data_IF_328470660572
#
_entry.id   IF_328470660572
#
_cell.length_a   1.000
_cell.length_b   1.000
_cell.length_c   1.000
_cell.angle_alpha   90.00
_cell.angle_beta   90.00
_cell.angle_gamma   90.00
#
_symmetry.space_group_name_H-M   'P 1'
#
loop_
_entity.id
_entity.type
_entity.pdbx_description
1 polymer ?
#
# COMPACT_ATOMS: atom_id res chain seq x y z
N UNK A 1 -69.67 -16.30 21.40
CA UNK A 1 -68.22 -16.34 21.73
C UNK A 1 -67.41 -15.20 21.06
N UNK A 2 -67.10 -14.00 21.71
CA UNK A 2 -66.29 -13.18 21.15
C UNK A 2 -65.43 -12.79 22.16
N UNK A 3 -64.02 -12.52 20.91
CA UNK A 3 -62.65 -12.53 21.38
C UNK A 3 -62.51 -11.46 22.00
N UNK A 4 -61.62 -11.07 22.40
CA UNK A 4 -60.86 -9.68 22.74
C UNK A 4 -59.46 -9.45 22.19
N UNK A 5 -59.22 -8.25 21.53
CA UNK A 5 -57.90 -8.44 20.70
C UNK A 5 -56.78 -7.90 22.07
N UNK A 6 -55.45 -8.06 21.23
CA UNK A 6 -54.49 -7.43 21.76
C UNK A 6 -53.82 -6.17 21.76
N UNK A 7 -53.32 -5.45 23.16
CA UNK A 7 -53.00 -4.62 23.05
C UNK A 7 -51.27 -4.70 24.20
N UNK A 8 -50.37 -5.00 23.44
CA UNK A 8 -49.22 -5.09 22.77
C UNK A 8 -48.46 -3.52 22.95
N UNK A 9 -48.26 -3.03 24.05
CA UNK A 9 -47.40 -1.19 24.48
C UNK A 9 -45.95 -1.44 24.49
N UNK A 10 -45.40 -1.92 23.67
CA UNK A 10 -44.07 -1.27 23.69
C UNK A 10 -43.45 0.65 24.22
N UNK A 11 -42.77 -0.05 25.77
CA UNK A 11 -42.36 1.25 26.32
C UNK A 11 -41.24 1.94 25.70
N UNK A 12 -41.23 2.89 25.01
CA UNK A 12 -39.84 3.41 24.56
C UNK A 12 -38.61 3.97 25.76
N UNK A 13 -38.41 2.93 26.40
CA UNK A 13 -37.12 3.70 27.47
C UNK A 13 -35.90 4.80 27.07
N UNK A 14 -36.28 5.76 26.91
CA UNK A 14 -35.26 6.80 26.64
C UNK A 14 -33.76 6.69 28.09
N UNK A 15 -32.84 6.47 27.94
CA UNK A 15 -31.59 6.68 28.82
C UNK A 15 -31.61 8.10 28.95
N UNK A 16 -31.10 8.55 29.60
CA UNK A 16 -30.97 9.46 29.92
C UNK A 16 -28.89 9.65 30.58
N UNK A 17 -28.70 10.91 29.77
CA UNK A 17 -27.30 11.03 29.71
C UNK A 17 -27.31 11.61 30.96
N UNK A 18 -26.25 10.79 32.13
CA UNK A 18 -25.50 11.75 33.12
C UNK A 18 -24.37 12.47 32.60
N UNK A 19 -24.39 13.79 33.14
CA UNK A 19 -23.26 14.66 32.80
C UNK A 19 -22.61 15.07 34.03
N UNK A 20 -21.58 14.23 34.09
CA UNK A 20 -20.14 14.26 34.84
C UNK A 20 -19.27 15.30 34.79
N UNK A 21 -19.49 16.29 35.97
CA UNK A 21 -18.34 17.15 36.33
C UNK A 21 -16.84 17.03 36.27
N UNK A 22 -16.74 17.88 35.11
CA UNK A 22 -14.73 17.83 34.89
C UNK A 22 -14.38 18.78 36.33
N UNK A 23 -13.83 18.06 37.24
CA UNK A 23 -12.93 18.79 37.95
C UNK A 23 -11.87 18.98 37.21
N UNK A 24 -11.58 20.50 37.60
CA UNK A 24 -10.31 21.19 37.02
C UNK A 24 -9.49 21.11 37.73
N UNK A 25 -8.23 20.35 37.96
CA UNK A 25 -7.00 20.35 38.72
C UNK A 25 -5.83 21.05 37.86
N UNK A 26 -5.32 22.38 38.12
CA UNK A 26 -4.06 23.08 38.08
C UNK A 26 -2.91 22.35 37.78
N UNK A 27 -2.46 22.31 37.14
CA UNK A 27 -0.69 21.60 37.44
C UNK A 27 0.14 22.83 37.62
N UNK A 28 0.72 23.15 38.85
CA UNK A 28 1.97 23.71 38.97
C UNK A 28 2.86 22.93 38.80
N UNK A 29 3.76 22.86 37.88
CA UNK A 29 5.55 22.49 37.77
C UNK A 29 5.71 22.85 36.32
N UNK A 30 7.00 24.03 36.74
CA UNK A 30 7.83 23.97 35.71
C UNK A 30 8.52 23.59 34.63
N UNK A 31 7.98 22.96 33.80
CA UNK A 31 8.69 21.82 32.58
C UNK A 31 9.52 22.90 32.18
N UNK A 32 10.94 22.68 31.76
CA UNK A 32 11.73 23.08 30.44
C UNK A 32 11.13 23.52 29.50
N UNK A 33 10.84 24.50 28.65
CA UNK A 33 10.69 24.42 26.98
C UNK A 33 11.04 23.61 26.55
N UNK A 34 10.49 22.45 26.16
CA UNK A 34 10.65 20.99 25.11
C UNK A 34 11.04 22.09 24.04
N UNK A 35 12.62 22.04 23.26
CA UNK A 35 12.22 22.75 22.28
C UNK A 35 10.84 22.31 21.13
N UNK A 36 10.24 23.36 20.97
CA UNK A 36 9.18 22.82 19.94
C UNK A 36 9.59 22.36 19.09
N UNK A 37 8.89 20.74 18.36
CA UNK A 37 9.35 20.33 17.06
C UNK A 37 9.50 21.17 15.90
N UNK A 38 10.20 21.56 14.99
CA UNK A 38 10.72 22.52 13.63
C UNK A 38 9.15 22.23 13.58
N UNK A 39 8.91 23.67 13.36
CA UNK A 39 6.64 24.27 12.62
C UNK A 39 6.93 23.33 11.40
N UNK A 40 6.79 22.21 10.89
CA UNK A 40 6.85 21.35 9.59
C UNK A 40 5.46 22.06 8.85
N UNK A 41 4.85 22.95 9.19
CA UNK A 41 3.45 23.35 8.47
C UNK A 41 2.32 23.00 9.44
N UNK A 42 1.39 22.38 7.85
CA UNK A 42 0.11 22.16 9.27
C UNK A 42 -0.15 20.43 9.61
N UNK A 43 -0.15 20.96 10.40
CA UNK A 43 -0.32 19.15 11.69
C UNK A 43 -2.40 18.71 11.73
N UNK A 44 -2.56 17.79 11.18
CA UNK A 44 -3.48 17.18 12.04
C UNK A 44 -3.09 15.74 12.89
N UNK A 45 -3.66 15.71 13.84
CA UNK A 45 -3.22 14.59 14.70
C UNK A 45 -4.03 13.12 14.08
N UNK A 46 -5.14 12.92 13.17
CA UNK A 46 -5.52 12.00 12.36
C UNK A 46 -4.88 11.75 11.37
N UNK A 47 -3.79 12.46 10.53
CA UNK A 47 -2.58 12.24 9.64
C UNK A 47 -1.38 12.07 9.99
N UNK A 48 -0.59 11.22 9.75
CA UNK A 48 0.66 10.98 10.08
C UNK A 48 1.38 12.04 9.68
N UNK A 49 2.57 12.19 11.11
CA UNK A 49 3.27 13.04 11.22
C UNK A 49 4.26 13.46 9.73
N UNK A 50 4.49 14.34 9.08
CA UNK A 50 5.20 14.51 8.06
C UNK A 50 6.77 14.64 8.63
N UNK A 51 8.08 14.04 7.80
CA UNK A 51 9.37 14.09 7.75
C UNK A 51 9.49 14.87 6.95
N UNK A 52 11.00 16.06 7.03
CA UNK A 52 11.04 16.51 5.88
C UNK A 52 12.28 15.62 5.70
N UNK A 53 12.60 15.20 4.56
CA UNK A 53 13.76 14.24 4.08
C UNK A 53 14.54 14.80 3.51
N UNK A 54 14.81 16.60 3.71
CA UNK A 54 15.69 17.68 3.04
C UNK A 54 16.85 16.94 4.11
N UNK A 55 17.24 16.32 4.70
CA UNK A 55 18.19 15.63 6.28
C UNK A 55 18.67 14.66 5.57
N UNK A 56 18.22 13.89 4.47
CA UNK A 56 18.48 12.45 4.28
C UNK A 56 18.80 12.63 3.19
N UNK A 57 19.85 11.27 3.23
CA UNK A 57 20.57 11.18 1.66
C UNK A 57 19.81 10.63 0.78
N UNK A 58 19.73 10.05 -0.38
CA UNK A 58 18.86 10.00 -1.28
C UNK A 58 19.16 7.78 -0.84
N UNK A 59 20.60 7.73 -0.94
CA UNK A 59 20.44 6.60 -0.03
C UNK A 59 20.15 6.13 1.12
N UNK A 60 19.71 6.52 2.22
CA UNK A 60 18.73 6.53 3.40
C UNK A 60 17.76 5.86 3.22
N UNK A 61 16.87 7.31 2.08
CA UNK A 61 15.62 7.29 2.04
C UNK A 61 15.42 5.70 0.99
N UNK A 62 16.18 5.54 -0.38
CA UNK A 62 16.38 4.13 -0.81
C UNK A 62 15.69 2.95 0.39
N UNK A 63 17.13 3.03 1.08
CA UNK A 63 16.92 1.73 2.05
C UNK A 63 16.32 1.70 2.42
N UNK A 64 15.75 2.77 3.14
CA UNK A 64 14.03 2.95 3.88
C UNK A 64 13.22 2.14 3.18
N UNK A 65 12.93 2.91 1.82
CA UNK A 65 11.78 2.08 0.91
C UNK A 65 12.26 0.43 0.25
N UNK A 66 13.36 0.30 0.77
CA UNK A 66 13.67 -0.85 0.12
C UNK A 66 13.25 -2.11 1.51
N UNK A 67 13.74 -1.53 2.63
CA UNK A 67 13.57 -2.56 3.97
C UNK A 67 11.92 -2.46 4.29
N UNK A 68 10.82 -1.45 3.93
CA UNK A 68 9.67 -1.45 4.80
C UNK A 68 8.70 -1.42 3.05
N UNK A 69 9.42 -2.08 1.87
CA UNK A 69 8.88 -2.74 0.94
C UNK A 69 7.80 -4.26 1.34
N UNK A 70 6.54 -4.54 0.70
CA UNK A 70 5.78 -5.53 1.15
C UNK A 70 5.48 -6.45 -0.42
N UNK A 71 4.96 -7.63 -0.06
CA UNK A 71 3.86 -7.74 -1.31
C UNK A 71 2.69 -8.30 -0.81
N UNK A 72 1.98 -7.98 -1.98
CA UNK A 72 0.49 -7.90 -2.08
C UNK A 72 0.05 -9.16 -3.22
N UNK A 73 -0.58 -10.36 -2.22
CA UNK A 73 -0.94 -11.53 -2.83
C UNK A 73 -1.99 -11.47 -3.82
N UNK A 74 -2.47 -12.04 -4.72
CA UNK A 74 -3.49 -12.60 -5.28
C UNK A 74 -5.21 -12.51 -4.13
N UNK A 75 -5.70 -11.97 -4.42
CA UNK A 75 -7.21 -12.34 -3.38
C UNK A 75 -7.93 -13.66 -3.75
N UNK A 76 -7.81 -14.90 -2.37
CA UNK A 76 -8.71 -15.60 -2.50
C UNK A 76 -9.74 -15.40 -1.53
N UNK A 77 -9.56 -14.62 -0.66
CA UNK A 77 -10.42 -14.75 0.43
C UNK A 77 -11.02 -13.26 1.01
N UNK A 78 -11.75 -13.04 2.19
CA UNK A 78 -12.32 -11.73 2.59
C UNK A 78 -10.78 -11.32 3.08
N UNK A 79 -9.87 -11.90 3.23
CA UNK A 79 -8.78 -11.49 4.01
C UNK A 79 -7.55 -11.99 3.35
N UNK A 80 -7.10 -11.23 3.34
CA UNK A 80 -5.37 -10.88 2.65
C UNK A 80 -4.24 -10.86 3.73
N UNK A 81 -3.12 -11.92 3.30
CA UNK A 81 -1.97 -11.84 3.69
C UNK A 81 -0.46 -10.70 3.11
N UNK A 82 -0.44 -10.10 3.63
CA UNK A 82 0.44 -9.19 3.27
C UNK A 82 2.01 -9.35 3.62
N UNK A 83 2.76 -9.62 2.71
CA UNK A 83 4.62 -10.06 3.35
C UNK A 83 4.76 -8.99 3.49
N UNK A 84 5.97 -8.59 4.58
CA UNK A 84 6.14 -7.20 4.35
C UNK A 84 8.12 -8.02 3.75
N UNK A 85 9.07 -7.01 3.63
CA UNK A 85 10.48 -7.37 4.03
C UNK A 85 11.54 -8.30 4.24
N UNK A 86 10.68 -7.99 5.85
CA UNK A 86 11.54 -8.84 6.49
C UNK A 86 10.83 -10.23 6.93
N UNK A 87 9.99 -10.31 5.87
CA UNK A 87 9.12 -11.68 6.42
C UNK A 87 7.71 -12.35 6.45
N UNK A 88 8.08 -10.58 7.59
CA UNK A 88 6.70 -10.74 8.22
C UNK A 88 5.40 -10.50 7.96
N UNK A 89 4.75 -11.60 8.23
CA UNK A 89 2.89 -11.25 7.88
C UNK A 89 2.06 -11.11 8.50
N UNK A 90 1.12 -10.07 7.83
CA UNK A 90 0.32 -9.34 7.94
C UNK A 90 -1.01 -9.49 7.13
N UNK A 91 -2.13 -10.11 8.54
CA UNK A 91 -3.46 -10.35 7.88
C UNK A 91 -4.42 -8.98 7.81
N UNK A 92 -5.00 -8.41 6.17
CA UNK A 92 -5.62 -6.78 6.49
C UNK A 92 -7.04 -7.76 5.93
N UNK A 93 -8.39 -6.64 5.88
CA UNK A 93 -9.57 -6.87 5.39
C UNK A 93 -8.89 -6.78 3.86
N UNK A 94 -10.27 -7.34 3.13
CA UNK A 94 -9.85 -8.03 1.60
C UNK A 94 -10.58 -7.04 0.82
N UNK A 95 -10.85 -5.83 1.21
CA UNK A 95 -11.55 -4.69 1.21
C UNK A 95 -10.08 -3.40 0.76
N UNK A 96 -9.04 -3.17 2.17
CA UNK A 96 -8.01 -2.63 1.30
C UNK A 96 -6.55 -3.57 0.62
N UNK A 97 -6.68 -4.34 0.02
CA UNK A 97 -5.94 -4.91 -1.13
C UNK A 97 -5.59 -4.24 -2.19
N UNK A 98 -6.55 -3.84 -2.89
CA UNK A 98 -6.47 -2.83 -3.99
C UNK A 98 -6.05 -1.20 -3.88
N UNK A 99 -6.72 -1.33 -2.62
CA UNK A 99 -5.95 0.67 -2.02
C UNK A 99 -4.51 0.26 -1.61
N UNK A 100 -4.30 -0.68 -1.18
CA UNK A 100 -3.12 -0.65 -0.72
C UNK A 100 -2.06 -1.08 -2.17
N UNK A 101 -2.28 -2.04 -2.47
CA UNK A 101 -1.29 -2.43 -4.19
C UNK A 101 -1.37 -0.92 -4.64
N UNK A 102 -1.79 -0.18 -4.82
CA UNK A 102 -2.35 1.05 -5.59
C UNK A 102 -1.14 2.05 -4.94
N UNK A 103 -1.41 2.37 -3.99
CA UNK A 103 -0.39 2.73 -2.87
C UNK A 103 1.14 2.56 -3.17
N UNK A 104 1.49 0.74 -2.85
CA UNK A 104 2.52 0.94 -3.03
C UNK A 104 2.84 1.26 -4.52
N UNK A 105 2.40 0.69 -5.90
CA UNK A 105 2.65 1.13 -7.03
C UNK A 105 2.80 2.67 -7.55
N UNK A 106 1.87 3.39 -7.06
CA UNK A 106 2.14 4.62 -7.10
C UNK A 106 3.36 5.25 -6.38
N UNK A 107 3.74 4.82 -4.71
CA UNK A 107 5.33 5.15 -4.67
C UNK A 107 6.64 4.93 -5.57
N UNK A 108 6.45 3.27 -5.66
CA UNK A 108 7.30 2.58 -6.60
C UNK A 108 7.43 2.99 -7.88
N UNK A 109 6.22 3.75 -8.52
CA UNK A 109 6.84 3.97 -9.85
C UNK A 109 6.71 6.12 -9.72
N UNK A 110 6.36 6.80 -8.68
CA UNK A 110 6.52 7.95 -8.71
C UNK A 110 8.55 7.77 -8.27
N UNK A 111 9.12 7.07 -7.41
CA UNK A 111 10.40 6.58 -7.29
C UNK A 111 10.89 6.84 -8.57
N UNK A 112 10.63 5.60 -9.49
CA UNK A 112 11.16 5.51 -10.67
C UNK A 112 10.78 6.35 -11.98
N UNK A 113 9.95 7.04 -11.56
CA UNK A 113 10.11 8.54 -12.70
C UNK A 113 11.19 9.64 -12.20
N UNK A 114 11.43 9.71 -10.58
CA UNK A 114 12.41 11.01 -10.52
C UNK A 114 13.73 10.31 -9.86
N UNK A 115 14.28 8.94 -10.15
CA UNK A 115 15.22 8.45 -9.50
C UNK A 115 16.40 8.69 -10.65
N UNK A 116 17.17 9.71 -10.40
CA UNK A 116 18.28 10.33 -11.69
C UNK A 116 17.99 11.56 -12.23
N UNK A 117 16.69 12.25 -12.26
CA UNK A 117 16.71 13.51 -12.41
C UNK A 117 16.36 14.76 -11.24
N UNK A 118 16.22 15.78 -12.05
CA UNK A 118 16.68 16.98 -10.92
C UNK A 118 15.48 17.17 -10.22
N UNK A 119 14.32 16.78 -10.36
CA UNK A 119 12.64 16.95 -9.53
C UNK A 119 12.91 15.95 -8.20
N UNK A 120 14.22 15.15 -8.17
CA UNK A 120 14.34 13.78 -6.86
C UNK A 120 14.15 14.99 -5.83
N UNK A 121 14.34 15.78 -5.34
CA UNK A 121 14.69 16.84 -4.44
C UNK A 121 13.04 17.50 -4.13
N UNK A 122 12.30 17.39 -4.58
CA UNK A 122 10.26 18.29 -4.93
C UNK A 122 9.65 16.57 -4.61
N UNK A 123 10.15 15.49 -4.86
CA UNK A 123 9.21 14.23 -4.58
C UNK A 123 9.52 13.48 -3.57
N UNK A 124 10.85 13.48 -2.94
CA UNK A 124 11.80 12.61 -2.48
C UNK A 124 10.60 12.13 -1.13
N UNK A 125 10.14 13.45 -0.35
CA UNK A 125 9.36 13.63 0.96
C UNK A 125 8.20 13.24 0.79
N UNK A 126 7.41 13.01 -0.18
CA UNK A 126 6.30 12.52 -0.37
C UNK A 126 6.05 11.01 -0.70
N UNK A 127 7.48 10.63 -2.00
CA UNK A 127 7.65 9.06 -1.52
C UNK A 127 7.98 8.40 -0.68
N UNK A 128 8.49 9.25 0.32
CA UNK A 128 9.07 8.75 1.56
C UNK A 128 7.47 8.46 2.91
N UNK A 129 7.43 9.60 2.44
CA UNK A 129 5.77 9.71 3.28
C UNK A 129 4.53 8.80 3.12
N UNK A 130 4.78 8.24 1.80
CA UNK A 130 3.42 7.09 1.60
C UNK A 130 4.26 5.70 1.47
N UNK A 131 5.68 5.45 1.61
CA UNK A 131 5.83 4.77 2.41
C UNK A 131 5.97 4.01 3.55
N UNK A 132 6.02 5.20 4.99
CA UNK A 132 5.56 5.55 6.02
C UNK A 132 4.25 4.88 6.47
N UNK A 133 3.54 5.24 5.67
CA UNK A 133 1.85 5.62 5.65
C UNK A 133 1.49 4.07 5.44
N UNK A 134 2.24 3.55 4.64
CA UNK A 134 1.91 1.91 4.11
C UNK A 134 2.41 1.05 5.49
N UNK A 135 3.81 1.33 5.82
CA UNK A 135 4.16 0.42 7.29
C UNK A 135 3.51 1.15 8.04
N UNK A 136 2.81 2.49 8.38
CA UNK A 136 2.11 2.26 9.69
C UNK A 136 0.92 1.61 9.45
N UNK A 137 0.03 1.66 8.04
CA UNK A 137 -1.16 0.62 8.37
C UNK A 137 -0.52 -1.16 8.73
N UNK A 138 0.31 -1.36 7.97
CA UNK A 138 0.57 -2.84 8.44
C UNK A 138 0.88 -3.30 10.01
N UNK A 139 1.46 -1.87 10.59
CA UNK A 139 1.90 -2.15 11.82
C UNK A 139 0.68 -1.97 13.16
N UNK A 140 -0.17 -1.29 12.55
CA UNK A 140 -1.84 -1.30 13.18
C UNK A 140 -2.48 -2.10 12.53
N UNK A 141 -2.52 -2.89 11.56
CA UNK A 141 -3.37 -4.18 11.33
C UNK A 141 -2.16 -5.09 12.15
N UNK A 142 -1.03 -5.08 12.47
CA UNK A 142 -0.71 -6.48 13.09
C UNK A 142 -1.18 -6.22 14.40
N UNK A 143 -1.21 -4.82 15.41
CA UNK A 143 -0.99 -4.98 16.42
C UNK A 143 -3.27 -5.16 17.07
N UNK A 144 -4.15 -4.96 15.66
CA UNK A 144 -4.71 -5.49 15.78
C UNK A 144 -5.49 -7.08 15.43
N UNK A 145 -4.41 -7.63 14.98
CA UNK A 145 -4.60 -8.82 14.51
C UNK A 145 -4.41 -10.08 15.98
N UNK A 146 -3.05 -9.24 17.23
CA UNK A 146 -2.94 -9.88 18.22
C UNK A 146 -4.58 -9.49 19.34
N UNK A 147 -5.37 -8.42 19.07
CA UNK A 147 -6.53 -8.50 19.72
C UNK A 147 -7.98 -8.88 18.87
N UNK A 148 -7.63 -10.30 18.18
CA UNK A 148 -8.31 -10.47 17.28
C UNK A 148 -9.38 -9.11 16.22
N UNK A 149 -8.63 -9.09 15.64
CA UNK A 149 -9.18 -8.42 14.07
C UNK A 149 -10.62 -8.43 13.69
N UNK A 150 -11.42 -7.42 13.91
CA UNK A 150 -12.76 -7.66 12.92
C UNK A 150 -12.96 -7.77 11.42
N UNK A 151 -13.58 -8.10 11.30
CA UNK A 151 -14.23 -7.72 9.42
C UNK A 151 -14.07 -6.10 9.34
N UNK A 152 -14.87 -5.39 10.11
CA UNK A 152 -14.67 -4.19 9.91
C UNK A 152 -13.91 -3.17 10.60
N UNK A 153 -12.52 -4.16 10.48
CA UNK A 153 -11.58 -3.25 11.11
C UNK A 153 -11.10 -2.08 10.08
N UNK A 154 -10.61 -1.07 10.74
CA UNK A 154 -10.40 0.80 9.60
C UNK A 154 -8.83 1.02 10.50
N UNK A 155 -8.13 0.92 9.36
CA UNK A 155 -7.12 1.84 9.65
C UNK A 155 -7.44 3.72 9.10
N UNK A 156 -7.53 4.42 9.74
CA UNK A 156 -8.24 6.10 10.09
C UNK A 156 -7.05 6.44 9.41
N UNK A 157 -5.88 6.57 9.59
CA UNK A 157 -4.54 7.00 8.87
C UNK A 157 -4.60 7.05 7.35
N UNK A 158 -5.02 5.65 6.89
CA UNK A 158 -4.47 5.51 5.72
C UNK A 158 -6.12 5.03 5.08
N UNK A 159 -7.51 5.43 5.63
CA UNK A 159 -8.44 5.76 5.31
C UNK A 159 -7.97 7.59 4.20
N UNK A 160 -7.48 8.47 5.07
CA UNK A 160 -7.87 9.46 4.91
C UNK A 160 -6.67 9.78 3.35
N UNK A 161 -5.73 8.99 3.18
CA UNK A 161 -5.12 8.67 2.18
C UNK A 161 -5.86 8.23 1.27
N UNK A 162 -6.41 7.45 1.36
CA UNK A 162 -8.01 6.70 -0.16
C UNK A 162 -8.55 7.91 0.10
N UNK A 163 -9.35 8.54 0.80
CA UNK A 163 -10.19 9.37 0.52
C UNK A 163 -9.62 10.40 -0.60
N UNK A 164 -8.04 11.13 -0.32
CA UNK A 164 -7.56 11.52 -1.13
C UNK A 164 -6.92 11.21 -2.59
N UNK A 165 -7.22 10.00 -2.45
CA UNK A 165 -6.59 9.52 -3.66
C UNK A 165 -7.90 9.56 -4.48
N UNK A 166 -9.14 8.63 -3.92
CA UNK A 166 -10.04 8.66 -4.98
C UNK A 166 -10.44 9.99 -5.30
N UNK A 167 -10.01 11.36 -4.74
CA UNK A 167 -10.49 12.71 -5.12
C UNK A 167 -9.46 12.99 -6.25
N UNK A 168 -8.20 12.43 -6.70
CA UNK A 168 -7.10 12.69 -7.65
C UNK A 168 -6.46 13.74 -6.95
N UNK A 169 -6.30 13.54 -5.36
CA UNK A 169 -4.95 14.19 -5.07
C UNK A 169 -4.49 13.52 -4.16
N UNK A 170 -3.16 12.86 -4.95
CA UNK A 170 -2.37 12.11 -5.30
C UNK A 170 -0.88 12.57 -4.09
N UNK A 171 -0.51 13.51 -3.87
CA UNK A 171 0.25 14.28 -2.87
C UNK A 171 0.33 14.62 -2.08
N UNK A 172 1.35 14.08 -1.46
CA UNK A 172 1.42 13.71 -0.13
C UNK A 172 2.06 14.92 0.57
N UNK A 173 2.61 16.15 0.18
CA UNK A 173 3.23 17.11 0.59
C UNK A 173 2.49 17.82 1.72
N UNK A 174 2.86 18.55 3.12
CA UNK A 174 1.39 19.36 4.10
C UNK A 174 1.00 20.19 3.37
N UNK A 175 1.49 21.46 2.27
CA UNK A 175 0.52 22.16 1.57
C UNK A 175 -0.31 21.56 0.83
N UNK A 176 0.16 20.48 0.39
CA UNK A 176 -1.69 19.58 -0.31
C UNK A 176 -2.49 19.01 0.20
N UNK A 177 -1.78 18.43 1.31
CA UNK A 177 -2.84 18.11 2.31
C UNK A 177 -3.77 18.94 3.14
N UNK A 178 -3.01 19.82 3.31
CA UNK A 178 -3.66 21.11 3.91
C UNK A 178 -4.92 21.67 2.71
N UNK A 179 -4.23 22.21 1.60
CA UNK A 179 -5.39 22.24 0.33
C UNK A 179 -6.52 21.83 0.37
N UNK A 180 -6.81 20.33 0.70
CA UNK A 180 -7.46 19.18 0.46
C UNK A 180 -8.15 19.32 1.71
N UNK A 181 -7.88 19.85 3.08
CA UNK A 181 -8.66 19.81 4.36
C UNK A 181 -9.11 21.11 3.84
N UNK A 182 -8.96 22.18 3.64
CA UNK A 182 -9.28 23.58 3.25
C UNK A 182 -10.70 23.33 2.46
N UNK A 183 -10.31 22.47 1.26
CA UNK A 183 -11.37 22.38 0.29
C UNK A 183 -12.33 21.01 0.15
N UNK A 184 -12.28 20.02 1.64
CA UNK A 184 -12.93 18.83 1.14
C UNK A 184 -13.37 18.98 3.06
N UNK A 185 -12.45 19.39 3.38
CA UNK A 185 -12.74 19.00 5.23
C UNK A 185 -13.01 17.52 5.55
N UNK A 186 -13.55 17.18 6.98
CA UNK A 186 -13.67 16.37 7.89
C UNK A 186 -15.07 15.50 6.96
N UNK A 187 -16.07 16.13 6.94
CA UNK A 187 -16.94 15.38 6.37
C UNK A 187 -16.31 14.72 4.76
N UNK A 188 -15.52 14.51 4.26
CA UNK A 188 -15.27 13.96 2.80
C UNK A 188 -14.55 12.77 3.46
N UNK A 189 -13.73 12.69 4.37
CA UNK A 189 -13.49 11.53 5.52
C UNK A 189 -14.04 10.73 6.04
N UNK A 190 -15.32 11.31 6.37
CA UNK A 190 -16.39 10.47 6.93
C UNK A 190 -16.64 9.23 5.92
N UNK A 191 -16.41 9.90 5.00
CA UNK A 191 -16.87 9.13 3.74
C UNK A 191 -16.42 7.59 3.96
N UNK A 192 -17.15 6.25 3.65
CA UNK A 192 -16.08 5.01 3.79
C UNK A 192 -15.10 4.98 2.41
N UNK A 193 -13.78 4.89 2.15
CA UNK A 193 -13.01 5.08 1.07
C UNK A 193 -12.64 3.37 1.06
N UNK A 194 -13.10 2.51 1.54
CA UNK A 194 -12.70 0.60 1.48
C UNK A 194 -14.07 0.62 0.30
N UNK A 195 -15.19 0.98 0.39
CA UNK A 195 -16.54 0.68 -0.35
C UNK A 195 -16.32 0.92 -1.83
N UNK A 196 -15.38 2.09 -2.46
CA UNK A 196 -15.24 2.44 -3.42
C UNK A 196 -14.83 1.59 -4.57
N UNK A 197 -15.33 1.69 -5.69
CA UNK A 197 -14.62 0.53 -6.64
C UNK A 197 -13.20 0.91 -7.10
N UNK A 198 -12.38 0.85 -6.18
CA UNK A 198 -10.93 0.30 -6.29
C UNK A 198 -10.30 -0.12 -7.61
N UNK A 199 -11.26 -0.84 -8.13
CA UNK A 199 -10.69 -2.23 -9.16
C UNK A 199 -11.24 -0.91 -10.17
N UNK A 200 -11.99 -0.48 -10.22
CA UNK A 200 -11.89 0.19 -11.60
C UNK A 200 -11.16 1.47 -11.77
N UNK A 201 -11.43 1.79 -10.79
CA UNK A 201 -10.23 3.22 -10.77
C UNK A 201 -9.13 2.92 -11.04
N UNK A 202 -8.34 2.16 -10.39
CA UNK A 202 -7.11 1.79 -10.19
C UNK A 202 -6.16 0.73 -11.65
N UNK A 203 -7.41 0.70 -12.32
CA UNK A 203 -7.39 0.33 -14.02
C UNK A 203 -7.25 1.44 -14.60
N UNK A 204 -8.13 2.32 -14.46
CA UNK A 204 -8.55 3.74 -15.18
C UNK A 204 -7.29 4.42 -15.02
N UNK A 205 -6.26 4.56 -13.41
CA UNK A 205 -5.53 5.14 -13.62
C UNK A 205 -5.96 6.56 -13.06
N UNK A 206 -4.92 7.23 -13.04
CA UNK A 206 -4.35 8.90 -12.41
C UNK A 206 -2.99 9.70 -12.46
N UNK A 207 -3.11 10.48 -13.47
CA UNK A 207 -1.89 10.76 -14.36
C UNK A 207 -0.67 9.98 -14.75
N UNK A 208 -1.37 8.55 -15.46
CA UNK A 208 -0.11 7.84 -15.57
C UNK A 208 -0.03 6.48 -14.69
N UNK A 209 -0.13 6.77 -13.34
CA UNK A 209 -0.49 6.03 -12.76
C UNK A 209 -1.82 4.84 -12.46
N UNK A 210 -1.44 3.43 -13.37
CA UNK A 210 -2.30 2.48 -13.76
C UNK A 210 -2.01 1.05 -13.13
N UNK A 211 -2.83 0.37 -12.50
CA UNK A 211 -2.58 -1.13 -12.51
C UNK A 211 -2.74 -1.83 -13.28
N UNK A 212 -2.15 -2.55 -13.82
CA UNK A 212 -2.65 -3.64 -14.75
C UNK A 212 -3.55 -4.94 -14.24
N UNK A 213 -4.23 -5.26 -14.88
CA UNK A 213 -5.23 -6.05 -14.26
C UNK A 213 -4.87 -7.72 -14.29
N UNK A 214 -3.40 -7.37 -14.50
CA UNK A 214 -2.74 -9.19 -13.78
C UNK A 214 -1.82 -8.52 -12.75
N UNK A 215 -1.83 -7.38 -11.97
CA UNK A 215 -1.43 -7.12 -11.12
C UNK A 215 -2.80 -7.04 -9.94
N UNK A 216 -3.19 -6.70 -10.42
CA UNK A 216 -5.08 -6.62 -9.69
C UNK A 216 -4.96 -8.11 -9.40
N UNK A 217 -5.32 -9.27 -10.05
CA UNK A 217 -5.08 -10.46 -10.12
C UNK A 217 -4.73 -11.36 -9.34
N UNK A 218 -3.28 -10.77 -10.14
CA UNK A 218 -2.19 -12.09 -9.63
C UNK A 218 -1.25 -11.42 -8.29
N UNK A 219 -1.45 -10.33 -8.16
CA UNK A 219 -1.22 -9.83 -7.00
C UNK A 219 0.61 -9.32 -7.27
N UNK A 220 1.39 -8.37 -6.63
CA UNK A 220 2.63 -8.21 -7.01
C UNK A 220 3.54 -8.52 -5.69
N UNK A 221 4.68 -9.06 -5.94
CA UNK A 221 6.02 -9.52 -5.18
C UNK A 221 7.16 -8.49 -4.67
N UNK A 222 7.62 -8.58 -3.95
CA UNK A 222 9.09 -7.87 -3.63
C UNK A 222 9.69 -7.66 -4.77
N UNK A 223 9.81 -9.04 -5.88
CA UNK A 223 11.05 -8.78 -7.07
C UNK A 223 10.41 -7.63 -7.76
N UNK A 224 9.24 -7.97 -8.12
CA UNK A 224 8.85 -6.77 -9.07
C UNK A 224 8.88 -5.36 -8.62
N UNK A 225 8.78 -4.71 -7.56
CA UNK A 225 9.05 -3.28 -7.35
C UNK A 225 10.40 -3.00 -6.80
N UNK A 226 11.27 -3.77 -6.58
CA UNK A 226 12.47 -3.43 -6.79
C UNK A 226 13.50 -4.21 -8.21
N UNK A 227 12.56 -4.41 -8.93
CA UNK A 227 12.93 -4.55 -10.41
C UNK A 227 13.74 -3.86 -10.86
N UNK A 228 15.09 -3.89 -11.32
CA UNK A 228 16.16 -2.64 -12.10
C UNK A 228 16.53 -1.21 -11.17
N UNK A 229 16.11 -1.63 -9.85
CA UNK A 229 17.19 -0.74 -8.85
C UNK A 229 18.02 -1.45 -8.61
N UNK A 230 19.18 -0.68 -8.75
CA UNK A 230 20.31 -1.00 -8.65
C UNK A 230 21.41 0.31 -7.94
N UNK A 231 22.17 0.46 -6.89
CA UNK A 231 23.15 1.04 -6.98
C UNK A 231 24.54 1.09 -7.54
N UNK A 232 24.92 1.97 -7.77
CA UNK A 232 26.21 2.53 -8.99
C UNK A 232 26.60 3.24 -8.69
N UNK A 233 28.56 3.02 -8.19
CA UNK A 233 28.76 4.13 -8.20
C UNK A 233 28.88 4.85 -6.93
N UNK A 234 27.71 4.28 -5.65
CA UNK A 234 27.64 5.50 -4.37
C UNK A 234 26.21 5.84 -5.07
N UNK A 235 25.39 5.61 -6.31
CA UNK A 235 24.34 6.54 -6.57
C UNK A 235 23.31 5.05 -6.85
N UNK A 236 22.05 5.81 -6.27
CA UNK A 236 20.65 4.74 -6.91
C UNK A 236 20.42 5.15 -8.19
N UNK A 237 20.28 3.64 -8.83
CA UNK A 237 19.37 4.03 -10.58
C UNK A 237 18.70 3.07 -10.70
N UNK A 238 17.61 3.19 -11.85
CA UNK A 238 16.29 2.03 -12.25
C UNK A 238 17.59 2.00 -13.71
N UNK A 239 17.96 1.02 -13.93
CA UNK A 239 18.78 0.37 -15.18
C UNK A 239 18.07 -1.18 -15.43
N UNK A 240 17.15 -1.60 -16.02
CA UNK A 240 16.75 -2.71 -16.53
C UNK A 240 17.91 -3.51 -17.52
N UNK A 241 19.22 -2.82 -18.16
CA UNK A 241 19.55 -3.69 -19.13
C UNK A 241 20.41 -4.43 -19.14
N UNK A 242 20.29 -5.66 -19.38
CA UNK A 242 20.88 -7.02 -19.30
C UNK A 242 22.52 -6.57 -19.03
N UNK A 243 23.15 -6.82 -18.31
CA UNK A 243 24.25 -6.78 -17.93
C UNK A 243 24.84 -5.17 -16.95
N UNK A 244 24.13 -4.32 -16.62
CA UNK A 244 24.41 -3.27 -16.01
C UNK A 244 25.09 -3.69 -14.32
N UNK A 245 26.26 -2.83 -14.59
CA UNK A 245 26.94 -3.23 -13.12
C UNK A 245 26.47 -2.17 -12.33
N UNK A 246 26.64 -3.11 -11.35
CA UNK A 246 26.05 -2.68 -9.81
C UNK A 246 25.13 -3.49 -8.99
N UNK A 247 25.48 -3.32 -8.25
CA UNK A 247 24.72 -4.17 -6.54
C UNK A 247 22.74 -3.77 -6.83
N UNK A 248 22.02 -4.92 -7.24
CA UNK A 248 20.67 -5.20 -7.47
C UNK A 248 20.29 -4.87 -5.83
N UNK A 249 18.94 -3.82 -5.77
CA UNK A 249 18.25 -3.67 -4.49
C UNK A 249 17.53 -4.90 -3.58
N UNK A 250 17.34 -6.13 -4.46
CA UNK A 250 17.30 -7.35 -3.93
C UNK A 250 18.57 -8.41 -3.29
N UNK A 251 19.58 -7.79 -3.72
CA UNK A 251 20.65 -8.21 -3.24
C UNK A 251 20.99 -8.00 -2.29
N UNK A 252 20.68 -6.34 -1.92
CA UNK A 252 20.88 -5.66 -0.25
C UNK A 252 19.49 -6.50 0.16
N UNK A 253 18.31 -6.23 0.07
CA UNK A 253 17.22 -7.09 0.79
C UNK A 253 17.88 -8.16 1.65
N UNK A 254 18.45 -9.01 0.77
CA UNK A 254 18.53 -10.50 0.85
C UNK A 254 19.85 -10.63 2.41
N UNK A 255 20.77 -9.56 2.25
CA UNK A 255 21.88 -9.53 2.92
C UNK A 255 21.41 -8.65 4.38
N UNK A 256 20.11 -8.25 4.32
CA UNK A 256 19.47 -6.84 5.33
C UNK A 256 18.64 -7.83 6.33
N UNK A 257 18.08 -8.79 5.42
CA UNK A 257 17.09 -10.38 6.02
C UNK A 257 17.49 -11.19 6.80
N UNK A 258 19.32 -11.19 6.37
CA UNK A 258 20.02 -12.01 7.33
C UNK A 258 20.95 -11.69 8.36
N UNK A 259 21.45 -10.09 8.13
CA UNK A 259 21.93 -9.56 8.80
C UNK A 259 21.53 -8.58 10.17
N UNK A 260 20.20 -8.07 9.49
CA UNK A 260 19.81 -7.33 10.73
C UNK A 260 20.34 -5.56 10.18
N UNK A 261 21.72 -5.86 9.28
CA UNK A 261 22.34 -4.78 8.75
C UNK A 261 22.37 -4.06 7.67
N UNK A 262 22.58 -2.45 7.49
CA UNK A 262 22.64 -2.58 6.29
C UNK A 262 23.96 -2.23 5.91
N UNK A 263 24.89 -3.19 5.53
CA UNK A 263 26.24 -3.17 5.05
C UNK A 263 26.36 -2.32 3.94
N UNK A 264 27.30 -1.01 3.83
CA UNK A 264 28.13 -0.20 2.59
C UNK A 264 28.41 -2.12 2.07
N UNK A 265 28.07 -1.83 0.73
CA UNK A 265 29.10 -2.86 -0.20
C UNK A 265 30.59 -2.41 0.26
N UNK A 266 31.40 -3.66 0.32
CA UNK A 266 33.09 -3.78 0.19
C UNK A 266 33.44 -2.67 -1.23
N UNK A 267 33.81 -2.36 -0.92
CA UNK A 267 34.74 -0.89 -2.03
C UNK A 267 35.59 -1.65 -2.78
N UNK A 268 34.75 -1.74 -3.65
CA UNK A 268 34.95 -2.92 -4.99
C UNK A 268 37.04 -2.82 -5.08
N UNK A 269 37.28 -4.04 -4.55
CA UNK A 269 38.46 -4.01 -4.68
C UNK A 269 39.10 -3.76 -5.61
N UNK A 270 40.30 -2.79 -5.57
CA UNK A 270 40.95 -2.44 -6.48
C UNK A 270 41.87 -3.91 -6.73
N UNK A 271 41.86 -4.40 -8.29
CA UNK A 271 42.48 -5.70 -8.54
C UNK A 271 44.33 -5.52 -9.16
N UNK A 272 44.64 -4.57 -7.95
CA UNK A 272 45.73 -4.32 -7.98
C UNK A 272 46.14 -4.36 -6.74
N UNK A 273 46.58 -5.46 -6.61
CA UNK A 273 47.28 -5.80 -5.86
C UNK A 273 48.77 -7.55 -5.97
N UNK A 274 49.23 -6.77 -6.45
CA UNK A 274 51.04 -7.38 -6.00
C UNK A 274 51.29 -8.12 -4.84
N UNK A 275 51.22 -9.14 -4.28
CA UNK A 275 51.16 -9.80 -3.24
C UNK A 275 52.12 -9.12 -2.67
N UNK A 276 51.65 -8.87 -1.14
CA UNK A 276 52.75 -8.47 -0.11
C UNK A 276 53.12 -9.67 0.38
N UNK A 277 53.66 -10.57 0.33
CA UNK A 277 53.69 -11.92 1.10
C UNK A 277 54.45 -11.47 2.72
N UNK A 278 52.96 -11.55 3.49
CA UNK A 278 53.26 -11.67 5.03
C UNK A 278 52.48 -12.18 5.51
N UNK A 279 51.98 -13.07 6.17
CA UNK A 279 51.05 -13.97 7.09
C UNK A 279 50.52 -13.20 7.66
N UNK A 280 49.13 -13.02 7.75
CA UNK A 280 48.60 -12.89 9.23
C UNK A 280 47.72 -13.58 9.20
N UNK A 281 47.16 -14.26 10.68
CA UNK A 281 46.40 -15.16 11.20
C UNK A 281 45.15 -14.85 10.70
N UNK A 282 44.28 -15.69 10.87
CA UNK A 282 42.43 -15.66 10.64
C UNK A 282 42.13 -14.66 11.72
N UNK A 283 41.12 -13.53 11.48
CA UNK A 283 40.26 -13.28 12.72
C UNK A 283 39.21 -14.87 13.25
N UNK A 284 39.10 -14.36 14.62
CA UNK A 284 38.35 -15.29 15.21
C UNK A 284 37.09 -15.08 15.26
N UNK A 285 36.29 -16.00 14.41
CA UNK A 285 34.44 -15.77 14.25
C UNK A 285 34.03 -16.92 15.46
N UNK A 286 34.07 -15.71 16.74
CA UNK A 286 33.12 -16.65 18.02
C UNK A 286 32.21 -16.47 17.40
N UNK A 287 30.84 -17.11 16.80
CA UNK A 287 29.39 -17.29 16.86
C UNK A 287 29.21 -17.81 18.13
N UNK A 288 28.74 -16.80 18.80
CA UNK A 288 27.86 -16.93 20.21
C UNK A 288 26.36 -17.44 20.14
N UNK A 289 26.88 -18.98 20.27
CA UNK A 289 25.72 -19.45 20.84
C UNK A 289 25.01 -19.69 22.19
N UNK A 290 24.10 -19.49 22.54
CA UNK A 290 23.30 -19.29 23.44
C UNK A 290 23.65 -20.60 24.24
N UNK A 291 24.42 -20.08 25.57
CA UNK A 291 24.91 -21.14 26.55
C UNK A 291 23.62 -22.38 27.12
N UNK A 292 24.35 -24.04 26.40
CA UNK A 292 23.35 -25.20 26.90
C UNK A 292 23.01 -24.63 28.26
N UNK A 293 21.65 -24.87 28.92
CA UNK A 293 20.95 -25.16 29.86
C UNK A 293 22.17 -25.65 30.99
N UNK A 294 22.36 -25.39 32.27
CA UNK A 294 23.45 -25.76 33.21
C UNK A 294 22.71 -26.92 33.86
N UNK A 295 21.63 -27.35 34.05
CA UNK A 295 21.19 -28.30 34.90
C UNK A 295 20.38 -29.00 33.66
N UNK A 296 21.13 -30.60 34.27
CA UNK A 296 20.84 -31.76 33.33
C UNK A 296 19.29 -32.35 33.36
N UNK A 297 18.87 -31.77 33.94
CA UNK A 297 17.59 -32.26 33.92
C UNK A 297 16.68 -30.86 33.02
N UNK A 298 17.12 -29.87 32.53
CA UNK A 298 16.32 -28.65 32.10
C UNK A 298 17.06 -28.90 30.40
N UNK A 299 18.00 -29.65 30.34
CA UNK A 299 18.60 -30.44 28.66
C UNK A 299 17.91 -31.47 28.67
N UNK A 300 16.81 -32.28 29.28
CA UNK A 300 15.96 -33.39 28.87
C UNK A 300 14.89 -32.51 28.45
N UNK A 301 14.60 -31.70 28.84
CA UNK A 301 12.89 -31.22 28.53
C UNK A 301 12.83 -30.21 27.74
N UNK A 302 14.29 -29.50 27.66
CA UNK A 302 14.53 -29.26 26.16
C UNK A 302 14.36 -30.53 24.76
N UNK A 303 15.53 -31.02 25.21
CA UNK A 303 15.41 -31.88 23.93
C UNK A 303 14.16 -33.01 23.61
N UNK A 304 13.34 -33.38 24.62
CA UNK A 304 11.93 -33.10 24.73
C UNK A 304 10.93 -32.61 23.84
N UNK A 305 11.19 -31.19 24.28
CA UNK A 305 10.75 -30.22 23.51
C UNK A 305 10.69 -29.69 22.17
N UNK A 306 12.04 -30.03 21.66
CA UNK A 306 12.33 -30.06 20.39
C UNK A 306 12.24 -31.19 19.56
N UNK A 307 12.45 -32.27 19.97
CA UNK A 307 12.04 -33.73 19.63
C UNK A 307 9.83 -33.58 19.19
N UNK A 308 9.26 -32.90 19.97
CA UNK A 308 7.62 -32.92 19.61
C UNK A 308 7.49 -31.74 18.46
N UNK A 309 8.54 -30.21 18.59
CA UNK A 309 8.74 -29.41 17.61
C UNK A 309 8.93 -30.45 15.95
N UNK A 310 9.97 -30.70 15.77
CA UNK A 310 9.87 -31.71 14.88
C UNK A 310 9.02 -32.15 14.53
N UNK A 311 8.96 -33.54 15.26
CA UNK A 311 7.38 -33.90 14.78
C UNK A 311 6.13 -33.36 14.56
N UNK A 312 6.32 -32.10 15.10
CA UNK A 312 5.03 -31.67 14.73
C UNK A 312 5.24 -30.72 12.77
N UNK A 313 5.97 -29.96 12.64
CA UNK A 313 6.74 -30.24 11.61
C UNK A 313 6.59 -31.12 10.31
N UNK A 314 6.99 -32.08 10.68
CA UNK A 314 6.84 -33.60 9.80
C UNK A 314 5.52 -33.38 9.61
N UNK A 315 4.90 -33.69 10.55
CA UNK A 315 2.82 -34.16 10.18
C UNK A 315 2.58 -32.85 9.17
N UNK A 316 2.91 -31.92 9.68
CA UNK A 316 2.64 -30.28 8.32
C UNK A 316 3.23 -30.47 7.17
N UNK A 317 4.13 -31.12 6.94
CA UNK A 317 4.91 -31.49 5.66
C UNK A 317 4.29 -32.12 4.88
N UNK A 318 3.72 -33.17 5.59
CA UNK A 318 3.13 -34.40 5.34
C UNK A 318 1.57 -34.30 5.05
N UNK A 319 0.91 -33.33 5.16
CA UNK A 319 -0.05 -33.14 5.17
C UNK A 319 -0.21 -32.15 4.04
N UNK A 320 0.80 -31.53 4.10
CA UNK A 320 1.04 -30.52 2.62
C UNK A 320 1.51 -31.08 1.10
N UNK A 321 1.97 -32.32 1.62
CA UNK A 321 2.41 -33.39 0.60
C UNK A 321 0.89 -33.98 -0.07
N UNK A 322 0.37 -34.19 0.85
CA UNK A 322 -1.21 -34.69 0.34
C UNK A 322 -2.03 -33.90 -0.41
N UNK A 323 -1.99 -32.90 0.28
CA UNK A 323 -2.50 -31.78 -0.77
C UNK A 323 -2.04 -31.19 -2.07
N UNK A 324 -1.17 -31.51 -2.38
CA UNK A 324 -0.24 -31.26 -3.68
C UNK A 324 -0.83 -32.82 -4.41
N UNK A 325 -0.57 -33.69 -4.00
CA UNK A 325 -1.15 -34.64 -4.47
C UNK A 325 -2.71 -34.86 -4.77
N UNK A 326 -3.13 -34.11 -4.29
CA UNK A 326 -4.80 -34.02 -5.08
C UNK A 326 -4.79 -32.96 -5.82
N UNK A 327 -4.30 -31.96 -5.81
CA UNK A 327 -4.33 -30.75 -6.84
C UNK A 327 -3.59 -31.48 -7.86
N UNK A 328 -2.32 -32.38 -8.13
CA UNK A 328 -2.32 -32.50 -9.13
C UNK A 328 -3.19 -33.78 -10.19
N UNK A 329 -3.87 -34.70 -9.33
CA UNK A 329 -4.52 -35.78 -9.83
C UNK A 329 -5.88 -35.16 -10.67
N UNK A 330 -6.72 -33.71 -9.75
CA UNK A 330 -7.53 -32.98 -10.19
C UNK A 330 -7.13 -32.18 -11.91
N UNK A 331 -5.88 -32.25 -11.94
CA UNK A 331 -5.71 -31.41 -12.80
C UNK A 331 -5.12 -32.19 -13.80
N UNK A 332 -5.06 -33.14 -14.10
CA UNK A 332 -5.43 -34.16 -15.15
C UNK A 332 -6.53 -34.74 -15.81
N UNK A 333 -7.80 -33.98 -15.24
CA UNK A 333 -9.06 -34.52 -15.49
C UNK A 333 -9.78 -33.59 -16.31
N UNK A 334 -8.68 -32.19 -16.88
CA UNK A 334 -9.44 -31.27 -17.83
C UNK A 334 -9.19 -31.71 -19.21
N UNK A 335 -10.40 -31.79 -19.94
CA UNK A 335 -10.28 -32.09 -21.45
C UNK A 335 -9.67 -31.21 -21.90
N UNK A 336 -8.76 -31.31 -22.86
CA UNK A 336 -8.15 -30.26 -23.69
C UNK A 336 -9.06 -29.65 -24.49
N UNK A 337 -9.45 -28.55 -24.43
CA UNK A 337 -10.17 -27.59 -25.25
C UNK A 337 -9.56 -27.37 -26.77
N UNK A 338 -10.26 -27.53 -27.81
CA UNK A 338 -9.59 -27.28 -29.41
C UNK A 338 -9.44 -25.99 -29.17
N UNK A 339 -7.93 -26.01 -30.03
CA UNK A 339 -7.43 -24.55 -30.30
C UNK A 339 -7.77 -24.21 -32.08
N UNK A 340 -8.64 -23.44 -31.86
CA UNK A 340 -8.75 -22.43 -33.27
C UNK A 340 -7.76 -21.82 -33.46
N UNK A 341 -6.72 -21.39 -34.27
CA UNK A 341 -6.13 -20.88 -34.65
C UNK A 341 -6.66 -19.28 -35.17
N UNK A 342 -6.97 -18.05 -34.79
CA UNK A 342 -6.58 -16.83 -35.36
C UNK A 342 -6.18 -15.73 -34.50
N UNK A 343 -4.86 -15.32 -34.99
CA UNK A 343 -4.35 -14.31 -33.74
C UNK A 343 -5.37 -12.97 -34.53
N UNK A 344 -5.36 -12.39 -33.11
CA UNK A 344 -6.49 -11.32 -33.92
C UNK A 344 -5.55 -9.95 -34.63
N UNK A 345 -5.85 -9.54 -35.38
CA UNK A 345 -5.08 -8.84 -36.28
C UNK A 345 -5.50 -6.89 -35.49
N UNK A 346 -4.16 -6.51 -34.94
CA UNK A 346 -4.49 -4.93 -34.09
C UNK A 346 -4.81 -4.23 -34.94
N UNK A 347 -5.92 -3.59 -35.06
CA UNK A 347 -6.41 -2.43 -35.47
C UNK A 347 -6.12 -0.88 -34.81
N UNK A 348 -5.27 -0.19 -35.21
CA UNK A 348 -5.18 1.24 -34.23
C UNK A 348 -6.41 2.15 -34.64
N UNK A 349 -6.86 3.12 -33.00
CA UNK A 349 -8.11 4.00 -33.29
C UNK A 349 -7.45 5.16 -34.15
N UNK A 350 -8.33 5.46 -34.74
CA UNK A 350 -7.78 6.87 -35.62
C UNK A 350 -7.24 8.13 -35.04
N UNK A 351 -7.11 8.33 -34.03
CA UNK A 351 -6.61 9.46 -32.28
C UNK A 351 -5.20 8.57 -32.22
N UNK A 352 -4.52 7.64 -32.48
CA UNK A 352 -3.34 7.55 -31.97
C UNK A 352 -2.47 8.37 -32.59
N UNK A 353 -1.41 9.29 -32.24
CA UNK A 353 -0.61 9.97 -33.03
C UNK A 353 0.41 8.74 -33.84
N UNK A 354 0.99 8.91 -34.24
CA UNK A 354 2.29 8.29 -35.40
C UNK A 354 3.39 8.26 -35.11
N UNK A 355 3.83 7.13 -34.28
CA UNK A 355 5.03 6.63 -33.36
C UNK A 355 6.35 6.65 -34.43
N UNK A 356 6.28 7.42 -35.94
CA UNK A 356 6.74 7.28 -36.91
C UNK A 356 7.55 8.84 -36.86
N UNK A 357 6.97 9.76 -36.23
CA UNK A 357 7.11 11.00 -36.10
C UNK A 357 7.66 11.29 -35.00
N UNK A 358 9.30 11.59 -35.31
CA UNK A 358 10.43 12.33 -34.51
C UNK A 358 9.82 13.63 -33.94
N UNK A 359 9.39 14.68 -34.17
CA UNK A 359 9.26 15.33 -33.58
C UNK A 359 7.90 15.86 -32.86
N UNK A 360 7.34 14.68 -32.83
CA UNK A 360 6.52 14.32 -32.01
C UNK A 360 7.09 13.09 -30.43
N UNK A 361 7.48 12.57 -30.83
CA UNK A 361 8.39 11.82 -29.76
C UNK A 361 9.34 12.96 -29.13
N UNK A 362 9.79 13.79 -29.54
CA UNK A 362 11.28 14.43 -28.82
C UNK A 362 10.29 16.07 -27.93
N UNK A 363 9.20 16.42 -28.35
CA UNK A 363 8.39 17.67 -28.05
C UNK A 363 7.76 17.17 -26.84
N UNK A 364 7.01 15.94 -26.62
CA UNK A 364 6.41 15.17 -25.73
C UNK A 364 7.25 14.87 -24.45
N UNK A 365 8.63 14.70 -24.61
CA UNK A 365 9.57 14.54 -23.40
C UNK A 365 10.21 15.69 -23.12
N UNK A 366 10.14 16.93 -23.56
CA UNK A 366 10.74 18.62 -22.82
C UNK A 366 10.21 18.93 -21.79
N UNK A 367 8.87 18.83 -21.38
CA UNK A 367 8.15 19.63 -20.49
C UNK A 367 6.83 18.57 -20.31
N UNK A 368 6.92 17.11 -19.92
CA UNK A 368 5.93 16.58 -19.73
C UNK A 368 5.06 16.91 -18.40
N UNK A 369 5.58 17.29 -17.61
CA UNK A 369 4.58 17.94 -16.06
C UNK A 369 3.46 18.85 -16.30
N UNK A 370 4.65 20.17 -17.39
CA UNK A 370 3.24 21.13 -17.68
C UNK A 370 2.04 20.95 -18.87
N UNK A 371 2.27 20.24 -19.39
CA UNK A 371 1.37 19.40 -20.50
C UNK A 371 0.40 18.57 -19.59
N UNK A 372 0.63 17.70 -18.44
CA UNK A 372 0.09 17.36 -17.88
C UNK A 372 -0.75 17.61 -16.51
N UNK A 373 0.18 19.26 -16.19
CA UNK A 373 -1.06 20.13 -15.42
C UNK A 373 -1.74 21.14 -16.41
N UNK A 374 -1.89 21.47 -17.52
CA UNK A 374 -2.27 22.47 -17.96
C UNK A 374 -3.67 21.64 -19.46
N UNK A 375 -3.56 19.98 -18.78
CA UNK A 375 -4.82 19.31 -19.75
C UNK A 375 -5.72 19.86 -19.24
N UNK A 376 -6.74 20.46 -19.86
CA UNK A 376 -8.09 20.78 -19.56
C UNK A 376 -9.02 19.47 -19.04
N UNK A 377 -9.40 19.97 -17.67
CA UNK A 377 -10.53 18.36 -17.74
C UNK A 377 -11.22 18.47 -19.21
N UNK A 378 -11.02 16.79 -19.46
CA UNK A 378 -11.77 16.61 -20.64
C UNK A 378 -13.39 16.60 -20.07
N UNK A 379 -14.36 17.46 -20.49
CA UNK A 379 -15.93 17.56 -19.94
C UNK A 379 -16.01 15.73 -20.37
N UNK A 380 -16.57 14.88 -19.21
CA UNK A 380 -16.94 13.79 -19.52
C UNK A 380 -18.00 14.09 -20.87
N UNK A 381 -18.39 13.25 -22.08
CA UNK A 381 -19.43 13.66 -22.64
C UNK A 381 -20.62 12.99 -22.45
N UNK A 382 -21.14 13.70 -21.88
CA UNK A 382 -22.32 13.84 -21.90
C UNK A 382 -23.43 12.43 -22.82
N UNK A 383 -23.18 11.32 -21.91
CA UNK A 383 -24.14 10.02 -22.63
C UNK A 383 -25.27 10.11 -22.91
N UNK A 384 -26.03 10.69 -23.28
CA UNK A 384 -27.62 11.36 -23.76
C UNK A 384 -28.05 9.37 -23.63
N UNK A 385 -29.03 9.77 -22.57
CA UNK A 385 -29.96 8.77 -22.21
C UNK A 385 -29.91 7.51 -23.49
N UNK A 386 -29.18 6.48 -23.88
CA UNK A 386 -29.91 5.48 -24.32
C UNK A 386 -31.00 4.56 -23.28
N UNK A 387 -32.31 5.05 -23.56
CA UNK A 387 -33.47 4.34 -23.23
C UNK A 387 -33.37 2.56 -23.38
N UNK A 388 -33.14 2.06 -22.51
CA UNK A 388 -33.42 0.69 -22.23
C UNK A 388 -34.77 0.28 -21.49
N UNK A 389 -35.31 0.13 -22.66
CA UNK A 389 -36.85 -0.53 -22.71
C UNK A 389 -36.76 -1.97 -21.48
N UNK A 390 -37.11 -1.64 -20.66
CA UNK A 390 -37.47 -2.10 -19.15
C UNK A 390 -39.01 -2.57 -19.08
N UNK A 391 -39.12 -4.07 -19.74
CA UNK A 391 -40.69 -4.48 -19.68
C UNK A 391 -40.76 -4.44 -18.42
N UNK A 392 -41.61 -4.02 -17.31
CA UNK A 392 -42.00 -4.16 -16.36
C UNK A 392 -43.89 -4.72 -16.01
N UNK A 393 -43.79 -6.26 -15.44
CA UNK A 393 -45.11 -5.95 -14.93
C UNK A 393 -45.40 -5.50 -14.21
N UNK A 394 -47.05 -5.47 -13.53
CA UNK A 394 -47.86 -4.45 -13.03
C UNK A 394 -47.75 -5.16 -11.39
N UNK A 395 -47.32 -4.10 -10.33
CA UNK A 395 -48.26 -4.12 -9.32
C UNK A 395 -48.31 -2.98 -8.18
N UNK A 396 -49.84 -1.89 -8.69
CA UNK A 396 -50.49 -0.96 -8.39
C UNK A 396 -50.12 -1.48 -7.13
N UNK A 397 -50.38 0.17 -6.23
CA UNK A 397 -50.55 1.49 -5.72
C UNK A 397 -50.33 1.75 -4.56
N UNK A 398 -50.11 2.87 -4.67
CA UNK A 398 -50.90 4.29 -3.31
C UNK A 398 -49.59 5.44 -3.53
N UNK A 399 -50.35 6.05 -3.70
CA UNK A 399 -49.72 7.75 -4.08
C UNK A 399 -49.35 8.71 -3.00
N UNK A 400 -48.59 9.77 -2.20
CA UNK A 400 -48.70 10.53 -1.18
C UNK A 400 -47.49 11.53 -1.99
N UNK A 401 -47.73 13.08 -1.66
CA UNK A 401 -47.04 13.59 -2.66
C UNK A 401 -45.39 14.41 -2.08
N UNK A 402 -44.62 14.50 -3.10
CA UNK A 402 -43.63 15.16 -2.63
C UNK A 402 -43.65 16.52 -3.08
N UNK A 403 -42.89 17.52 -1.73
CA UNK A 403 -43.71 19.27 -2.12
C UNK A 403 -41.59 19.51 -1.90
N UNK A 404 -41.77 20.28 -3.26
CA UNK A 404 -41.09 21.44 -2.99
C UNK A 404 -39.39 21.83 -2.98
N UNK A 405 -38.70 21.97 -3.86
CA UNK A 405 -37.55 22.73 -4.20
C UNK A 405 -38.41 23.76 -4.90
N UNK A 406 -37.55 25.09 -4.18
CA UNK A 406 -37.63 26.79 -4.95
C UNK A 406 -36.61 27.45 -3.84
N UNK A 407 -35.76 27.91 -4.25
CA UNK A 407 -35.12 29.27 -4.32
C UNK A 407 -34.91 30.22 -2.97
N UNK A 408 -33.33 30.26 -2.69
CA UNK A 408 -33.36 31.91 -2.44
C UNK A 408 -31.64 31.99 -3.13
N UNK A 409 -31.75 32.67 -4.13
CA UNK A 409 -30.38 33.94 -4.52
C UNK A 409 -30.99 35.04 -4.22
N UNK A 410 -30.30 36.22 -4.24
CA UNK A 410 -30.25 37.76 -3.82
C UNK A 410 -30.62 38.28 -3.00
N UNK A 411 -29.36 39.16 -2.14
CA UNK A 411 -29.95 40.46 -2.36
C UNK A 411 -28.33 40.79 -2.09
N UNK A 412 -27.71 41.40 -3.20
CA UNK A 412 -27.07 42.72 -3.47
C UNK A 412 -27.56 43.51 -3.62
N UNK A 413 -27.82 45.00 -2.54
CA UNK A 413 -28.56 46.03 -2.36
C UNK A 413 -28.51 46.97 -1.88
#
# INVERSE_FOLDING_TARGET
MTGPPNESKKSRQTRNRVSAKIIKDEPTDALVPAESPPDHGWQNPAELDYIDASTMSKAEIVEYLITHSFSVPPKRNMWVTITSADGTTTVIPGGYRIPLLFAAHFQWASLHLVLGSEEWDQFKSGILHISRMCDRFLEEARSAMKGGMVKGWRCQTFDRLLVRYRLHHLLSDPASVKEFDETYGEVEYANDAVKYDWKRWAMKGHKGFQLLEEDISGGVGLGRWLEGLMERDGDWVWDAAPGASGRRAMDYLEEWKETKLWTAPPPAGNPDSTPPNDAVPPPDYSISHPPPPEDDSDLIEFLKTRTEEIKNQERRIAALEADLAMLKTRRSSVTPMPVEDAEPEFVPMENFPDTADVDCALSFWQDPLKRFLDMPEIEAANVEDMDVDVVMEDTSLSAGPVKSWRKIQRMGG
#
